data_IF_119747527468
#
_entry.id   IF_119747527468
#
_cell.length_a   1.000
_cell.length_b   1.000
_cell.length_c   1.000
_cell.angle_alpha   90.00
_cell.angle_beta   90.00
_cell.angle_gamma   90.00
#
_symmetry.space_group_name_H-M   'P 1'
#
loop_
_entity.id
_entity.type
_entity.pdbx_description
1 polymer ?
#
# COMPACT_ATOMS: atom_id res chain seq x y z
N UNK A 1 -6.92 14.77 4.47
CA UNK A 1 -7.38 16.56 4.66
C UNK A 1 -6.48 17.00 5.75
N UNK A 2 -6.89 16.53 7.00
CA UNK A 2 -6.20 16.82 8.55
C UNK A 2 -4.75 16.62 8.30
N UNK A 3 -4.68 15.55 7.98
CA UNK A 3 -3.08 15.64 7.83
C UNK A 3 -2.23 15.98 6.82
N UNK A 4 -2.62 16.11 5.51
CA UNK A 4 -2.47 17.20 4.42
C UNK A 4 -2.12 18.25 4.98
N UNK A 5 -2.91 18.91 5.65
CA UNK A 5 -2.95 20.21 6.25
C UNK A 5 -1.51 20.46 7.56
N UNK A 6 -1.32 19.68 8.22
CA UNK A 6 -0.40 19.69 8.96
C UNK A 6 1.17 18.93 8.07
N UNK A 7 0.83 18.51 7.39
CA UNK A 7 2.12 18.22 6.01
C UNK A 7 2.87 19.61 5.50
N UNK A 8 1.40 20.70 4.91
CA UNK A 8 1.60 21.70 4.67
C UNK A 8 2.27 23.01 5.43
N UNK A 9 1.75 22.64 6.55
CA UNK A 9 2.28 23.65 7.47
C UNK A 9 3.56 22.97 8.15
N UNK A 10 4.24 22.05 8.07
CA UNK A 10 5.61 21.49 8.48
C UNK A 10 6.26 21.90 7.07
N UNK A 11 6.01 21.55 5.66
CA UNK A 11 6.73 22.51 4.95
C UNK A 11 7.10 23.45 4.98
N UNK A 12 6.25 24.61 5.08
CA UNK A 12 6.40 25.93 5.23
C UNK A 12 7.09 26.48 6.30
N UNK A 13 6.45 25.56 7.68
CA UNK A 13 7.79 26.06 8.61
C UNK A 13 9.40 25.59 8.36
N UNK A 14 9.28 24.27 8.07
CA UNK A 14 10.72 24.02 7.76
C UNK A 14 11.19 25.00 6.52
N UNK A 15 10.92 25.09 5.40
CA UNK A 15 11.20 26.03 4.58
C UNK A 15 11.46 27.69 5.30
N UNK A 16 11.16 28.29 5.87
CA UNK A 16 11.04 29.45 6.88
C UNK A 16 11.86 29.31 7.87
N UNK A 17 12.01 27.72 8.18
CA UNK A 17 13.48 27.92 9.36
C UNK A 17 14.84 28.36 8.74
N UNK A 18 15.27 28.90 9.69
CA UNK A 18 16.66 29.55 10.18
C UNK A 18 17.70 28.70 10.97
N UNK A 19 17.42 28.31 12.06
CA UNK A 19 17.33 27.21 13.11
C UNK A 19 17.76 26.02 12.93
N UNK A 20 17.62 25.04 11.64
CA UNK A 20 17.86 23.74 11.63
C UNK A 20 18.92 23.97 10.51
N UNK A 21 19.75 23.14 10.83
CA UNK A 21 20.90 22.36 10.14
C UNK A 21 20.65 22.16 8.74
N UNK A 22 21.33 22.52 7.75
CA UNK A 22 20.14 22.33 6.30
C UNK A 22 20.72 20.42 6.10
N UNK A 23 21.66 19.64 6.35
CA UNK A 23 20.94 18.38 6.70
C UNK A 23 19.45 18.07 6.90
N UNK A 24 19.75 18.29 7.81
CA UNK A 24 18.22 18.04 9.16
C UNK A 24 17.30 18.62 7.87
N UNK A 25 17.28 19.97 7.84
CA UNK A 25 16.05 20.81 7.00
C UNK A 25 15.45 20.07 5.98
N UNK A 26 16.78 19.45 5.39
CA UNK A 26 16.41 18.84 3.83
C UNK A 26 15.83 17.30 4.27
N UNK A 27 16.41 16.40 4.83
CA UNK A 27 15.64 15.51 5.13
C UNK A 27 14.08 15.58 5.61
N UNK A 28 14.09 16.55 6.60
CA UNK A 28 12.35 16.80 7.26
C UNK A 28 11.80 17.01 5.85
N UNK A 29 11.89 17.89 5.32
CA UNK A 29 11.43 18.15 3.92
C UNK A 29 10.94 16.99 3.42
N UNK A 30 11.96 16.45 2.77
CA UNK A 30 11.87 15.54 1.96
C UNK A 30 10.72 14.41 2.79
N UNK A 31 10.77 13.79 4.24
CA UNK A 31 10.07 12.90 4.92
C UNK A 31 8.43 13.74 4.75
N UNK A 32 8.13 15.02 5.02
CA UNK A 32 6.73 15.68 4.48
C UNK A 32 6.41 15.42 3.18
N UNK A 33 7.64 15.51 2.41
CA UNK A 33 7.14 15.44 0.99
C UNK A 33 6.59 13.86 0.44
N UNK A 34 7.02 12.90 1.30
CA UNK A 34 6.80 11.44 1.10
C UNK A 34 5.35 11.22 1.64
N UNK A 35 5.51 12.17 2.37
CA UNK A 35 4.29 11.67 3.47
C UNK A 35 2.67 12.87 3.04
N UNK A 36 3.30 13.47 2.20
CA UNK A 36 2.14 14.28 1.83
C UNK A 36 1.75 13.44 0.27
N UNK A 37 2.49 12.84 -0.29
CA UNK A 37 2.18 12.16 -1.48
C UNK A 37 1.30 11.01 -0.92
N UNK A 38 2.17 10.17 -0.10
CA UNK A 38 1.43 9.12 0.48
C UNK A 38 -0.76 9.42 0.59
N UNK A 39 -0.55 10.49 1.44
CA UNK A 39 -1.83 10.78 1.81
C UNK A 39 -2.20 10.80 0.84
N UNK A 40 -2.38 11.86 -0.51
CA UNK A 40 -2.93 12.30 -2.09
C UNK A 40 -2.75 10.78 -3.21
N UNK A 41 -1.58 10.10 -2.73
CA UNK A 41 -2.49 8.86 -3.02
C UNK A 41 -3.24 7.78 -2.78
N UNK A 42 -3.28 8.06 -1.97
CA UNK A 42 -4.48 7.17 -1.02
C UNK A 42 -6.28 7.99 -1.35
N UNK A 43 -6.00 9.50 -1.39
CA UNK A 43 -7.10 10.31 -1.43
C UNK A 43 -7.73 10.23 -3.26
N UNK A 44 -6.55 10.03 -4.21
CA UNK A 44 -6.87 10.19 -5.49
C UNK A 44 -7.51 8.90 -5.98
N UNK A 45 -6.76 7.62 -5.24
CA UNK A 45 -7.40 6.30 -5.36
C UNK A 45 -8.62 5.50 -4.61
N UNK A 46 -9.07 6.81 -3.72
CA UNK A 46 -10.46 6.56 -3.11
C UNK A 46 -11.42 7.45 -4.23
N UNK A 47 -11.50 8.66 -4.38
CA UNK A 47 -12.06 9.49 -4.50
C UNK A 47 -12.26 10.16 -5.79
N UNK A 48 -11.21 9.68 -6.67
CA UNK A 48 -10.85 10.18 -7.87
C UNK A 48 -10.54 11.66 -8.21
N UNK A 49 -11.23 12.73 -8.65
CA UNK A 49 -10.91 14.07 -8.87
C UNK A 49 -11.01 14.48 -7.19
N UNK A 50 -9.89 15.39 -6.78
CA UNK A 50 -9.94 16.15 -5.11
C UNK A 50 -9.34 17.37 -5.14
N UNK A 51 -9.91 17.72 -3.73
CA UNK A 51 -9.00 19.42 -3.93
C UNK A 51 -7.55 19.34 -3.61
N UNK A 52 -6.81 19.65 -4.39
CA UNK A 52 -5.72 19.69 -4.23
C UNK A 52 -4.68 20.96 -3.46
N UNK A 53 -5.00 20.75 -1.98
CA UNK A 53 -4.83 21.89 -0.69
C UNK A 53 -3.39 21.67 -0.61
N UNK A 54 -2.00 22.57 -1.38
CA UNK A 54 -0.89 22.64 -1.06
C UNK A 54 0.02 24.02 -0.37
N UNK A 55 -0.91 24.65 0.44
CA UNK A 55 -0.65 25.62 1.44
C UNK A 55 -1.14 25.03 3.14
N UNK A 56 -0.73 25.80 3.52
CA UNK A 56 -2.07 26.10 4.91
C UNK A 56 -2.78 27.02 5.35
N UNK A 57 -3.25 28.30 4.07
CA UNK A 57 -3.74 28.63 4.45
C UNK A 57 -5.40 28.22 4.09
N UNK A 58 -5.94 28.28 5.23
CA UNK A 58 -7.57 27.29 5.35
C UNK A 58 -8.32 28.13 4.39
N UNK A 59 -8.02 29.75 4.18
CA UNK A 59 -9.56 30.16 3.79
C UNK A 59 -9.66 30.41 2.05
N UNK A 60 -8.24 29.43 1.33
CA UNK A 60 -8.18 29.39 -0.13
C UNK A 60 -8.75 27.73 0.32
N UNK A 61 -7.71 27.29 1.23
CA UNK A 61 -8.22 25.92 0.95
C UNK A 61 -9.71 25.07 1.15
N UNK A 62 -10.52 25.91 2.00
CA UNK A 62 -11.75 25.91 2.64
C UNK A 62 -12.81 26.07 1.25
N UNK A 63 -12.90 26.15 0.46
CA UNK A 63 -13.75 26.43 -0.84
C UNK A 63 -12.98 25.85 -1.96
N UNK A 64 -11.93 25.20 -2.00
CA UNK A 64 -11.33 24.64 -2.89
C UNK A 64 -11.92 23.62 -3.82
N UNK A 65 -12.31 23.78 -5.09
CA UNK A 65 -12.98 22.80 -6.00
C UNK A 65 -12.02 21.72 -6.64
N UNK A 66 -12.59 20.38 -6.82
CA UNK A 66 -12.08 18.89 -6.96
C UNK A 66 -10.69 19.45 -8.28
N UNK A 67 -9.56 19.22 -8.09
CA UNK A 67 -8.12 19.20 -8.95
C UNK A 67 -8.61 17.65 -9.75
N UNK A 68 -8.83 17.52 -10.98
CA UNK A 68 -8.32 16.48 -12.12
C UNK A 68 -7.43 15.63 -11.15
N UNK A 69 -7.62 13.83 -11.27
CA UNK A 69 -6.85 13.28 -10.72
C UNK A 69 -5.45 13.12 -11.52
N UNK A 70 -5.52 13.51 -12.89
CA UNK A 70 -4.13 13.67 -13.80
C UNK A 70 -3.62 14.60 -12.69
N UNK A 71 -3.88 15.91 -12.39
CA UNK A 71 -2.83 16.73 -11.75
C UNK A 71 -2.58 16.46 -10.46
N UNK A 72 -3.88 16.04 -9.93
CA UNK A 72 -3.14 15.17 -8.15
C UNK A 72 -2.01 14.39 -8.38
N UNK A 73 -2.31 13.68 -9.62
CA UNK A 73 -0.99 12.47 -10.00
C UNK A 73 0.58 12.98 -10.10
N UNK A 74 0.32 13.87 -10.81
CA UNK A 74 1.41 14.85 -10.96
C UNK A 74 2.26 15.30 -9.86
N UNK A 75 1.23 15.87 -8.91
CA UNK A 75 2.10 16.85 -7.77
C UNK A 75 2.43 15.46 -7.22
N UNK A 76 1.68 14.24 -6.79
CA UNK A 76 2.54 13.11 -6.55
C UNK A 76 3.47 12.79 -6.86
N UNK A 77 3.77 12.29 -7.74
CA UNK A 77 4.95 12.31 -8.57
C UNK A 77 6.26 12.99 -7.94
N UNK A 78 5.92 14.05 -8.03
CA UNK A 78 6.76 15.93 -8.02
C UNK A 78 6.90 15.49 -6.23
N UNK A 79 6.05 15.63 -5.79
CA UNK A 79 6.47 15.43 -4.32
C UNK A 79 7.64 14.15 -3.87
N UNK A 80 7.28 12.70 -4.45
CA UNK A 80 8.13 11.71 -4.37
C UNK A 80 9.43 11.66 -4.82
N UNK A 81 9.38 12.41 -6.06
CA UNK A 81 10.68 12.75 -6.66
C UNK A 81 11.74 13.90 -5.93
N UNK A 82 10.97 14.64 -5.07
CA UNK A 82 11.54 15.77 -4.43
C UNK A 82 12.08 14.97 -3.05
N UNK A 83 10.98 14.18 -2.43
CA UNK A 83 11.48 12.93 -1.30
C UNK A 83 12.69 12.04 -1.44
N UNK A 84 12.94 11.29 -2.74
CA UNK A 84 13.70 10.98 -3.10
C UNK A 84 15.45 11.32 -3.01
N UNK A 85 15.05 12.71 -3.96
CA UNK A 85 16.75 13.64 -3.88
C UNK A 85 16.80 13.90 -2.90
N UNK A 86 15.51 14.01 -1.74
CA UNK A 86 16.25 14.73 -0.04
C UNK A 86 16.54 13.69 0.88
N UNK A 87 16.18 12.80 0.79
CA UNK A 87 16.24 11.69 2.12
C UNK A 87 17.00 10.89 1.58
N UNK A 88 18.25 10.53 2.86
CA UNK A 88 19.00 9.86 2.57
C UNK A 88 18.97 8.39 2.40
N UNK A 89 19.97 7.26 2.10
CA UNK A 89 19.48 6.31 2.06
C UNK A 89 19.44 4.72 3.00
N UNK A 90 20.38 5.61 4.69
CA UNK A 90 20.32 4.93 5.67
C UNK A 90 18.96 5.44 6.29
N UNK A 91 18.38 4.36 7.08
CA UNK A 91 17.14 4.66 7.75
C UNK A 91 17.47 5.34 9.33
N UNK A 92 16.79 6.71 9.43
CA UNK A 92 16.66 6.87 10.63
C UNK A 92 16.87 6.58 11.80
N UNK A 93 15.59 5.58 11.73
CA UNK A 93 15.57 4.86 12.83
C UNK A 93 15.49 3.21 12.40
N UNK A 94 15.54 1.91 13.44
CA UNK A 94 16.14 1.03 12.97
C UNK A 94 14.45 0.33 12.74
N UNK A 95 13.44 0.61 13.43
CA UNK A 95 12.21 0.49 12.91
C UNK A 95 11.58 0.93 11.74
N UNK A 96 12.34 1.41 10.71
CA UNK A 96 11.36 1.90 9.41
C UNK A 96 10.43 2.68 9.75
N UNK A 97 10.32 3.54 10.76
CA UNK A 97 9.11 4.65 10.81
C UNK A 97 9.26 5.61 10.05
N UNK A 98 10.93 5.95 9.59
CA UNK A 98 11.05 7.10 9.22
C UNK A 98 11.05 6.93 7.46
N UNK A 99 10.41 6.62 7.02
CA UNK A 99 10.86 7.01 4.94
C UNK A 99 12.40 7.08 4.70
N UNK A 100 13.09 6.20 3.97
CA UNK A 100 14.56 7.03 3.63
C UNK A 100 14.10 6.71 2.11
N UNK A 101 15.28 7.21 1.37
CA UNK A 101 15.33 7.36 -0.38
C UNK A 101 14.78 6.04 -0.84
N UNK A 102 14.99 5.04 -0.50
CA UNK A 102 14.50 3.54 -1.51
C UNK A 102 12.79 3.53 -1.55
N UNK A 103 12.34 3.68 -0.02
CA UNK A 103 10.74 4.14 0.26
C UNK A 103 10.59 4.63 -0.40
N UNK A 104 10.94 6.06 -1.02
CA UNK A 104 10.45 6.91 -1.56
C UNK A 104 10.03 6.56 -3.02
N UNK A 105 11.55 6.10 -3.65
CA UNK A 105 11.54 5.47 -4.91
C UNK A 105 10.58 4.34 -5.05
N UNK A 106 10.24 3.56 -3.98
CA UNK A 106 9.60 2.27 -4.43
C UNK A 106 8.16 2.73 -4.39
N UNK A 107 7.65 3.49 -3.76
CA UNK A 107 6.20 4.20 -3.34
C UNK A 107 6.30 5.27 -4.91
N UNK A 108 7.14 5.77 -5.74
CA UNK A 108 7.11 6.53 -6.91
C UNK A 108 6.78 5.42 -7.64
N UNK A 109 7.52 4.02 -7.71
CA UNK A 109 7.56 2.89 -8.65
C UNK A 109 6.02 2.97 -8.86
N UNK A 110 5.33 2.27 -7.36
CA UNK A 110 3.94 2.20 -7.11
C UNK A 110 3.18 3.09 -8.27
N UNK A 111 3.67 4.74 -7.85
CA UNK A 111 2.62 5.33 -9.03
C UNK A 111 2.56 5.98 -10.28
N UNK A 112 4.11 5.37 -10.49
CA UNK A 112 4.45 4.83 -12.51
C UNK A 112 3.57 3.54 -12.41
N UNK A 113 3.62 2.42 -12.34
CA UNK A 113 3.17 1.53 -12.41
C UNK A 113 1.37 1.77 -12.61
N UNK A 114 1.02 3.08 -11.73
CA UNK A 114 -0.54 2.69 -11.95
C UNK A 114 -0.92 3.95 -13.33
N UNK A 115 0.31 3.95 -13.58
CA UNK A 115 0.21 5.36 -14.95
C UNK A 115 0.87 4.13 -16.00
N UNK A 116 0.84 2.92 -15.99
CA UNK A 116 1.43 2.22 -16.91
C UNK A 116 3.08 2.85 -17.54
N UNK A 117 3.96 3.59 -16.91
CA UNK A 117 4.94 4.12 -17.00
C UNK A 117 5.99 2.90 -16.58
N UNK A 118 6.14 1.61 -17.93
CA UNK A 118 6.63 0.10 -17.08
C UNK A 118 8.40 0.91 -17.19
N UNK A 119 9.15 1.49 -18.26
CA UNK A 119 10.47 1.76 -18.05
C UNK A 119 10.74 2.49 -16.83
N UNK A 120 10.05 3.76 -16.18
CA UNK A 120 10.39 3.94 -15.36
C UNK A 120 9.95 3.39 -13.80
N UNK A 121 8.96 2.03 -13.85
CA UNK A 121 9.06 1.28 -12.86
C UNK A 121 9.82 0.54 -12.43
N UNK A 122 10.48 -0.10 -13.59
CA UNK A 122 11.57 -1.02 -13.65
C UNK A 122 13.35 -0.40 -13.28
N UNK A 123 13.16 1.08 -13.51
CA UNK A 123 14.29 2.14 -13.29
C UNK A 123 14.53 1.99 -11.82
N UNK A 124 13.18 2.42 -10.79
CA UNK A 124 13.22 2.34 -9.61
C UNK A 124 13.05 1.38 -8.91
N UNK A 125 12.96 0.55 -9.51
CA UNK A 125 12.39 -1.05 -9.02
C UNK A 125 13.65 -1.67 -8.40
N UNK A 126 14.45 -1.55 -9.70
CA UNK A 126 16.36 -2.36 -9.87
C UNK A 126 16.95 -1.33 -8.91
N UNK A 127 16.35 -0.27 -8.52
CA UNK A 127 17.46 0.75 -8.05
C UNK A 127 17.22 0.12 -6.46
N UNK A 128 16.33 -0.09 -5.46
CA UNK A 128 15.63 -0.15 -4.87
C UNK A 128 15.77 -1.63 -4.38
N UNK A 129 16.16 -2.64 -5.01
CA UNK A 129 16.73 -3.70 -5.41
C UNK A 129 18.48 -4.03 -5.25
N UNK A 130 18.70 -3.16 -5.79
CA UNK A 130 20.39 -3.39 -5.81
C UNK A 130 21.13 -2.84 -4.92
N UNK A 131 20.10 -2.11 -3.91
CA UNK A 131 20.29 -1.21 -2.50
C UNK A 131 21.01 -2.45 -1.80
N UNK A 132 20.90 -3.62 -1.74
CA UNK A 132 21.03 -4.33 -0.91
C UNK A 132 20.81 -4.20 0.84
N UNK A 133 19.38 -3.17 1.45
CA UNK A 133 18.81 -3.03 2.38
C UNK A 133 17.51 -3.63 2.47
N UNK A 134 17.26 -4.29 1.66
CA UNK A 134 15.51 -5.44 1.23
C UNK A 134 15.88 -6.83 0.96
N UNK A 135 14.98 -7.66 1.85
CA UNK A 135 14.96 -9.19 1.38
C UNK A 135 13.85 -9.48 1.59
N UNK A 136 13.78 -10.42 0.29
CA UNK A 136 12.50 -11.37 1.25
C UNK A 136 13.04 -12.41 2.51
N UNK A 137 12.47 -12.48 3.48
CA UNK A 137 12.33 -13.63 4.58
C UNK A 137 11.91 -14.80 4.50
N UNK A 138 12.77 -15.48 4.71
CA UNK A 138 12.45 -17.31 4.97
C UNK A 138 11.51 -17.87 5.64
N UNK A 139 11.47 -16.82 7.08
CA UNK A 139 10.84 -17.05 8.47
C UNK A 139 9.58 -15.86 8.17
N UNK A 140 8.17 -16.50 7.56
CA UNK A 140 7.37 -15.55 6.82
C UNK A 140 6.60 -14.89 8.00
N UNK A 141 6.58 -15.15 9.18
CA UNK A 141 6.11 -14.38 10.61
C UNK A 141 6.94 -13.61 11.33
N UNK A 142 8.15 -13.25 10.80
CA UNK A 142 9.41 -12.41 10.72
C UNK A 142 8.85 -10.69 9.71
N UNK A 143 7.66 -11.29 9.19
CA UNK A 143 7.54 -9.99 7.98
C UNK A 143 6.89 -8.72 8.60
N UNK A 144 6.33 -9.17 9.22
CA UNK A 144 5.25 -7.88 10.28
C UNK A 144 5.74 -7.32 11.08
N UNK A 145 7.42 -7.73 12.29
CA UNK A 145 7.88 -7.03 13.03
C UNK A 145 8.60 -6.05 12.74
N UNK A 146 8.23 -5.06 13.95
CA UNK A 146 9.20 -4.03 13.68
C UNK A 146 10.33 -3.96 13.32
N UNK A 147 11.06 -3.28 12.56
CA UNK A 147 12.27 -3.92 11.76
C UNK A 147 12.68 -4.60 11.12
N UNK A 148 11.47 -5.52 10.79
CA UNK A 148 11.67 -6.12 9.39
C UNK A 148 12.93 -5.37 8.20
N UNK A 149 13.67 -6.22 7.67
CA UNK A 149 14.32 -6.20 6.45
C UNK A 149 13.50 -6.19 5.43
N UNK A 150 12.48 -7.02 5.27
CA UNK A 150 11.23 -6.52 4.20
C UNK A 150 10.86 -5.35 4.16
N UNK A 151 10.75 -4.79 5.40
CA UNK A 151 9.83 -3.63 5.62
C UNK A 151 10.54 -2.21 4.46
N UNK A 152 9.79 -1.41 3.65
CA UNK A 152 10.31 -0.45 3.14
C UNK A 152 10.02 0.95 4.15
N UNK A 153 8.04 0.79 4.76
CA UNK A 153 7.64 1.98 5.22
C UNK A 153 6.88 0.79 6.33
N UNK A 154 6.72 1.34 7.83
CA UNK A 154 5.85 1.49 8.25
C UNK A 154 5.18 2.17 9.51
N UNK A 155 3.94 2.11 10.36
CA UNK A 155 3.54 3.53 10.95
C UNK A 155 3.30 2.61 12.52
N UNK A 156 4.49 3.42 13.59
CA UNK A 156 4.28 2.99 14.76
C UNK A 156 2.95 3.10 15.31
N UNK A 157 2.35 2.51 15.92
CA UNK A 157 1.52 2.44 17.08
C UNK A 157 1.37 3.65 18.05
N UNK A 158 0.41 4.29 17.85
CA UNK A 158 0.65 5.83 18.70
C UNK A 158 -0.06 5.27 20.52
N UNK A 159 -0.78 4.22 20.46
CA UNK A 159 -1.44 3.41 21.72
C UNK A 159 -0.40 2.70 22.52
N UNK A 160 -0.25 2.93 23.55
CA UNK A 160 0.63 1.55 24.35
C UNK A 160 -0.20 0.26 24.67
N UNK A 161 -1.08 -0.07 24.62
CA UNK A 161 -2.22 -1.13 24.44
C UNK A 161 -2.30 -1.99 23.05
N UNK A 162 -1.61 -1.24 22.12
CA UNK A 162 -1.44 -1.89 20.56
C UNK A 162 -0.80 -2.14 20.05
N UNK A 163 -0.70 -2.97 19.36
CA UNK A 163 0.24 -3.26 17.94
C UNK A 163 0.51 -2.67 17.08
N UNK A 164 -0.43 -2.96 16.00
CA UNK A 164 -0.93 -2.74 15.03
C UNK A 164 -2.30 -2.52 15.15
N UNK A 165 -3.36 -1.90 13.82
CA UNK A 165 -4.77 -1.57 13.89
C UNK A 165 -5.33 -3.26 13.10
N UNK A 166 -4.24 -3.62 12.72
CA UNK A 166 -4.24 -5.18 11.52
C UNK A 166 -4.57 -6.28 12.36
N UNK A 167 -3.23 -6.44 14.03
CA UNK A 167 -3.57 -7.11 14.84
C UNK A 167 -4.11 -6.80 15.63
N UNK A 168 -4.76 -5.96 16.17
CA UNK A 168 -6.36 -5.33 16.67
C UNK A 168 -7.20 -5.89 16.58
N UNK A 169 -7.90 -5.95 15.10
CA UNK A 169 -9.10 -5.30 14.70
C UNK A 169 -8.93 -7.15 13.93
N UNK A 170 -7.91 -7.76 13.47
CA UNK A 170 -8.09 -9.14 12.92
C UNK A 170 -8.16 -9.94 13.84
N UNK A 171 -6.91 -10.26 14.69
CA UNK A 171 -7.28 -11.24 15.92
C UNK A 171 -8.60 -11.04 16.43
N UNK A 172 -8.73 -12.10 17.11
CA UNK A 172 -10.12 -12.18 18.05
C UNK A 172 -9.62 -11.63 19.26
N UNK A 173 -10.80 -10.66 20.03
CA UNK A 173 -10.75 -10.60 21.70
C UNK A 173 -9.89 -11.68 22.87
N UNK A 174 -10.89 -12.77 22.21
CA UNK A 174 -10.48 -13.60 23.57
C UNK A 174 -10.54 -14.67 22.62
N UNK A 175 -10.52 -16.31 22.99
CA UNK A 175 -10.72 -17.38 22.47
C UNK A 175 -12.56 -17.72 22.23
N UNK A 176 -13.28 -16.96 22.90
CA UNK A 176 -14.76 -17.04 23.06
C UNK A 176 -15.79 -16.10 21.84
N UNK A 177 -14.50 -14.58 21.25
CA UNK A 177 -14.97 -14.09 20.61
C UNK A 177 -15.23 -14.48 19.11
N UNK A 178 -16.01 -13.85 18.46
CA UNK A 178 -15.77 -14.30 17.02
C UNK A 178 -14.99 -13.03 16.35
N UNK A 179 -13.82 -13.78 14.70
CA UNK A 179 -13.32 -12.27 14.08
C UNK A 179 -14.16 -11.68 14.06
N UNK A 180 -13.98 -10.39 13.98
CA UNK A 180 -14.18 -9.03 13.43
C UNK A 180 -14.33 -8.97 11.63
N UNK A 181 -13.32 -9.91 11.32
CA UNK A 181 -12.93 -9.48 9.94
C UNK A 181 -12.53 -11.28 9.77
N UNK A 182 -13.80 -11.48 8.65
CA UNK A 182 -13.66 -12.58 8.07
C UNK A 182 -12.93 -12.48 6.91
N UNK A 183 -12.53 -13.77 5.92
CA UNK A 183 -12.21 -14.24 4.86
C UNK A 183 -12.64 -15.04 4.07
N UNK A 184 -13.48 -14.55 3.19
CA UNK A 184 -14.67 -15.67 2.14
C UNK A 184 -13.85 -16.54 1.74
N UNK A 185 -14.48 -17.96 1.45
CA UNK A 185 -14.18 -19.18 1.29
C UNK A 185 -13.22 -19.00 -0.52
N UNK A 186 -13.80 -18.33 -1.21
CA UNK A 186 -13.19 -17.69 -2.15
C UNK A 186 -11.91 -17.47 -1.87
N UNK A 187 -11.64 -16.28 -1.30
CA UNK A 187 -9.89 -16.28 -0.99
C UNK A 187 -9.56 -17.45 -0.23
N UNK A 188 -9.72 -18.58 0.50
CA UNK A 188 -9.40 -18.97 1.19
C UNK A 188 -9.09 -20.57 0.43
N UNK A 189 -9.62 -20.67 -0.60
CA UNK A 189 -9.60 -21.36 -1.30
C UNK A 189 -8.71 -21.26 -2.91
N UNK A 190 -8.13 -19.33 -3.40
CA UNK A 190 -7.50 -19.14 -3.82
C UNK A 190 -6.15 -19.37 -3.97
N UNK A 191 -5.67 -19.91 -2.68
CA UNK A 191 -4.21 -20.24 -1.88
C UNK A 191 -3.86 -21.78 -2.62
N UNK A 192 -2.77 -22.25 -3.24
CA UNK A 192 -2.37 -23.21 -3.69
C UNK A 192 -1.80 -24.33 -2.75
N UNK A 193 -2.62 -25.89 -3.07
CA UNK A 193 -1.99 -26.91 -2.17
C UNK A 193 -0.22 -26.45 -1.41
N UNK A 194 -0.08 -26.88 -0.11
CA UNK A 194 0.90 -26.44 0.57
C UNK A 194 1.44 -24.86 0.74
N UNK A 195 0.96 -23.96 0.21
CA UNK A 195 0.98 -22.64 0.61
C UNK A 195 1.03 -22.11 1.47
N UNK A 196 2.81 -21.40 2.09
CA UNK A 196 3.20 -21.76 3.51
C UNK A 196 1.96 -19.93 4.05
N UNK A 197 1.73 -19.26 2.96
CA UNK A 197 1.05 -17.63 3.29
C UNK A 197 -0.04 -18.27 3.89
N UNK A 198 -1.01 -19.32 3.57
CA UNK A 198 -1.98 -20.46 3.92
C UNK A 198 -1.74 -20.27 5.03
N UNK A 199 -0.61 -21.38 5.41
CA UNK A 199 -0.41 -21.67 6.96
C UNK A 199 -0.41 -20.86 7.81
N UNK A 200 1.00 -20.09 7.36
CA UNK A 200 1.20 -19.05 8.39
C UNK A 200 0.53 -17.68 8.59
N UNK A 201 -0.08 -17.47 7.50
CA UNK A 201 -0.61 -15.93 7.65
C UNK A 201 -2.55 -15.78 7.38
N UNK A 202 -2.80 -16.66 7.41
CA UNK A 202 -4.35 -17.40 7.89
C UNK A 202 -4.73 -17.90 9.24
N UNK A 203 -5.55 -17.84 10.31
CA UNK A 203 -6.30 -18.34 11.32
C UNK A 203 -7.56 -18.95 11.29
N UNK A 204 -7.97 -20.06 11.90
CA UNK A 204 -9.44 -20.35 11.63
C UNK A 204 -9.50 -19.87 12.99
N UNK A 205 -11.25 -20.19 13.56
CA UNK A 205 -12.33 -19.89 14.27
C UNK A 205 -13.50 -21.13 14.30
N UNK A 206 -13.19 -21.80 14.95
CA UNK A 206 -15.31 -22.21 15.43
C UNK A 206 -16.04 -21.49 16.11
N UNK A 207 -17.06 -20.89 15.64
CA UNK A 207 -17.96 -20.19 16.17
C UNK A 207 -19.53 -20.47 15.61
N UNK A 208 -20.33 -21.01 17.16
CA UNK A 208 -21.77 -20.98 16.45
C UNK A 208 -21.70 -22.05 15.00
N UNK A 209 -20.96 -23.43 15.74
CA UNK A 209 -21.15 -24.25 14.52
C UNK A 209 -19.98 -23.73 13.12
N UNK A 210 -20.06 -22.65 13.09
CA UNK A 210 -19.56 -22.56 11.38
C UNK A 210 -17.32 -22.31 11.73
N UNK A 211 -17.14 -22.62 10.28
CA UNK A 211 -15.35 -22.16 10.24
C UNK A 211 -15.19 -21.07 9.64
N UNK A 212 -15.02 -20.43 10.76
CA UNK A 212 -14.20 -18.46 9.70
C UNK A 212 -12.55 -18.72 9.56
N UNK A 213 -12.34 -18.71 9.02
CA UNK A 213 -11.02 -17.81 8.71
C UNK A 213 -10.64 -16.56 8.24
N UNK A 214 -9.35 -16.15 9.16
CA UNK A 214 -9.33 -14.45 9.47
C UNK A 214 -8.00 -14.42 9.23
N UNK A 215 -7.49 -12.66 8.46
CA UNK A 215 -5.98 -12.30 8.50
C UNK A 215 -5.47 -12.72 10.17
N UNK A 216 -4.17 -13.10 9.72
CA UNK A 216 -3.12 -13.61 10.93
C UNK A 216 -1.89 -13.36 10.33
N UNK A 217 -1.63 -12.24 9.35
CA UNK A 217 -0.06 -11.72 9.19
C UNK A 217 0.36 -11.23 10.39
N UNK A 218 -0.23 -10.24 10.88
CA UNK A 218 0.23 -9.87 12.37
C UNK A 218 -0.28 -10.82 13.45
N UNK A 219 1.07 -10.55 14.52
CA UNK A 219 0.67 -11.94 15.30
C UNK A 219 0.48 -11.24 16.60
N UNK A 220 0.15 -10.39 17.08
CA UNK A 220 0.03 -9.94 18.22
C UNK A 220 -1.27 -8.43 18.06
N UNK A 221 -1.96 -8.85 19.10
CA UNK A 221 -2.91 -7.94 19.49
C UNK A 221 -2.85 -7.07 20.02
N UNK A 222 -1.95 -7.16 21.36
CA UNK A 222 -1.93 -6.18 22.35
C UNK A 222 -0.34 -6.50 23.09
N UNK A 223 0.06 -5.81 23.13
CA UNK A 223 1.61 -5.56 23.99
C UNK A 223 2.61 -4.67 24.55
N UNK A 224 3.36 -4.79 25.18
CA UNK A 224 4.04 -3.52 25.70
C UNK A 224 5.45 -3.67 25.80
N UNK A 225 6.40 -3.40 25.30
CA UNK A 225 6.50 -2.50 24.28
C UNK A 225 5.95 -3.23 22.60
N UNK A 226 5.19 -2.52 22.03
CA UNK A 226 4.74 -3.39 20.40
C UNK A 226 5.95 -4.06 19.65
N UNK A 227 5.69 -4.89 19.58
CA UNK A 227 6.66 -5.80 18.75
C UNK A 227 6.00 -5.97 17.25
N UNK A 228 4.99 -5.60 17.09
CA UNK A 228 4.61 -5.48 15.24
C UNK A 228 4.30 -3.97 14.90
N UNK A 229 4.74 -3.52 14.22
CA UNK A 229 3.91 -1.71 13.29
C UNK A 229 3.22 -2.28 12.00
N UNK A 230 2.24 -1.54 12.08
CA UNK A 230 1.70 -1.24 10.30
C UNK A 230 2.32 -1.12 9.34
N UNK A 231 2.84 -2.34 8.19
CA UNK A 231 3.91 -2.29 7.31
C UNK A 231 3.01 -1.07 6.05
N UNK A 232 3.11 -0.12 5.75
CA UNK A 232 2.38 0.26 4.78
C UNK A 232 3.31 -0.13 3.00
N UNK A 233 4.68 -0.52 3.12
CA UNK A 233 5.31 -0.92 2.00
C UNK A 233 6.37 -1.77 2.36
N UNK A 234 6.16 -3.21 1.43
CA UNK A 234 7.22 -4.10 1.42
C UNK A 234 7.92 -4.72 0.55
N UNK A 235 9.32 -5.13 0.78
CA UNK A 235 9.77 -5.39 -0.94
C UNK A 235 9.19 -6.43 -1.44
N UNK A 236 8.32 -7.30 -1.36
CA UNK A 236 7.55 -8.29 -2.12
C UNK A 236 6.94 -6.87 -3.36
N UNK A 237 6.35 -6.15 -2.65
CA UNK A 237 6.20 -5.36 -3.79
C UNK A 237 6.66 -4.89 -5.18
N UNK A 238 7.85 -4.21 -4.67
CA UNK A 238 8.62 -4.33 -5.45
C UNK A 238 9.41 -5.29 -6.62
N UNK A 239 9.15 -6.32 -5.78
CA UNK A 239 9.21 -7.32 -6.94
C UNK A 239 7.94 -7.54 -7.80
N UNK A 240 6.71 -7.60 -7.34
CA UNK A 240 5.82 -7.60 -7.94
C UNK A 240 5.70 -6.41 -8.87
N UNK A 241 6.46 -5.87 -8.82
CA UNK A 241 5.87 -4.53 -9.69
C UNK A 241 6.98 -4.41 -10.49
N UNK A 242 8.15 -4.73 -10.50
CA UNK A 242 9.30 -5.09 -11.18
C UNK A 242 8.56 -6.85 -12.37
N UNK A 243 8.05 -7.36 -11.38
CA UNK A 243 7.70 -8.12 -12.41
C UNK A 243 6.48 -7.87 -13.68
N UNK A 244 5.55 -7.40 -13.01
CA UNK A 244 4.40 -6.82 -13.80
C UNK A 244 5.13 -5.81 -14.52
N UNK A 245 6.23 -5.20 -14.57
CA UNK A 245 6.81 -4.20 -15.61
C UNK A 245 7.65 -4.72 -16.43
N UNK A 246 8.38 -5.86 -16.17
CA UNK A 246 9.45 -6.81 -17.08
C UNK A 246 8.22 -7.41 -17.93
N UNK A 247 7.01 -8.04 -17.50
CA UNK A 247 6.36 -8.56 -18.38
C UNK A 247 5.80 -7.90 -19.76
N UNK A 248 5.63 -6.40 -19.49
CA UNK A 248 5.12 -5.79 -20.39
C UNK A 248 6.48 -4.99 -21.13
N UNK A 249 7.62 -5.28 -20.86
CA UNK A 249 8.52 -4.53 -21.61
C UNK A 249 9.06 -5.44 -22.19
N UNK A 250 9.73 -6.25 -21.57
CA UNK A 250 11.09 -7.60 -22.21
C UNK A 250 10.38 -9.21 -22.41
N UNK A 251 9.27 -9.53 -21.59
CA UNK A 251 8.57 -10.55 -21.80
C UNK A 251 8.78 -11.40 -20.42
N UNK A 252 8.62 -12.59 -20.96
CA UNK A 252 8.13 -13.66 -19.65
C UNK A 252 9.54 -14.18 -18.99
N UNK A 253 10.52 -14.08 -19.75
CA UNK A 253 11.73 -14.74 -19.22
C UNK A 253 12.43 -13.67 -18.46
N UNK A 254 11.18 -12.39 -18.20
CA UNK A 254 12.48 -10.96 -17.39
C UNK A 254 11.35 -10.87 -16.18
N UNK A 255 10.03 -11.55 -16.54
CA UNK A 255 8.92 -11.30 -14.74
C UNK A 255 9.13 -12.51 -14.56
N UNK A 256 9.48 -13.62 -14.71
CA UNK A 256 9.79 -15.21 -14.06
C UNK A 256 10.40 -15.28 -12.82
N UNK A 257 12.07 -14.63 -12.40
CA UNK A 257 12.51 -14.79 -11.76
C UNK A 257 12.10 -13.98 -10.10
N UNK A 258 11.59 -13.23 -10.47
CA UNK A 258 10.55 -11.89 -9.25
C UNK A 258 9.48 -13.06 -9.01
N UNK A 259 8.71 -13.72 -9.86
CA UNK A 259 7.86 -14.39 -9.82
C UNK A 259 8.11 -15.53 -8.32
N UNK A 260 9.24 -15.99 -9.22
CA UNK A 260 9.76 -17.64 -8.35
C UNK A 260 10.31 -17.12 -7.46
N UNK A 261 10.73 -16.06 -7.31
CA UNK A 261 11.75 -15.87 -5.77
C UNK A 261 10.23 -15.53 -4.87
N UNK A 262 9.32 -15.12 -5.40
CA UNK A 262 7.82 -15.13 -4.25
C UNK A 262 7.42 -16.33 -3.95
N UNK A 263 7.06 -17.42 -4.92
CA UNK A 263 7.00 -18.55 -5.06
C UNK A 263 7.61 -19.58 -3.95
N UNK A 264 8.99 -19.47 -4.05
CA UNK A 264 10.23 -20.14 -3.46
C UNK A 264 9.51 -20.23 -1.88
N UNK A 265 9.70 -18.70 -1.68
CA UNK A 265 9.04 -18.39 -0.51
C UNK A 265 8.45 -19.18 0.30
N UNK A 266 7.01 -18.98 -0.60
CA UNK A 266 5.32 -19.67 -0.07
C UNK A 266 5.99 -20.88 -0.15
N UNK A 267 6.91 -21.97 -0.45
CA UNK A 267 7.00 -23.34 -0.54
C UNK A 267 6.34 -23.65 -1.88
N UNK A 268 6.22 -22.87 -2.52
CA UNK A 268 5.50 -23.56 -4.31
C UNK A 268 6.87 -23.70 -5.35
N UNK A 269 6.23 -24.46 -6.07
CA UNK A 269 7.07 -25.20 -6.99
C UNK A 269 7.31 -23.72 -7.83
N UNK A 270 8.05 -23.58 -8.23
CA UNK A 270 8.54 -22.44 -9.64
C UNK A 270 7.88 -22.59 -10.85
N UNK A 271 7.73 -21.48 -11.55
CA UNK A 271 7.48 -21.72 -13.03
C UNK A 271 8.13 -21.63 -13.93
N UNK A 272 7.77 -22.47 -14.94
CA UNK A 272 8.99 -21.89 -16.33
C UNK A 272 8.56 -20.83 -17.05
N UNK A 273 9.77 -20.44 -17.51
CA UNK A 273 9.41 -19.57 -18.76
C UNK A 273 9.08 -19.39 -20.01
N UNK A 274 8.59 -20.25 -20.48
CA UNK A 274 7.87 -20.82 -21.43
C UNK A 274 6.36 -20.85 -21.62
N UNK A 275 5.46 -20.56 -20.24
CA UNK A 275 4.02 -20.35 -20.43
C UNK A 275 4.01 -18.71 -21.37
N UNK A 276 2.81 -18.53 -21.47
CA UNK A 276 2.17 -17.54 -22.09
C UNK A 276 2.72 -16.61 -21.23
N UNK A 277 2.58 -15.02 -21.90
CA UNK A 277 2.44 -13.79 -21.35
C UNK A 277 1.05 -13.70 -20.72
N UNK A 278 -0.08 -14.17 -20.84
CA UNK A 278 -1.18 -13.97 -20.60
C UNK A 278 -1.54 -14.96 -18.86
N UNK A 279 -0.62 -16.30 -18.95
CA UNK A 279 -0.59 -17.05 -18.24
C UNK A 279 0.28 -16.35 -17.39
N UNK A 280 1.48 -15.50 -17.05
CA UNK A 280 2.37 -14.97 -16.68
C UNK A 280 1.69 -13.73 -15.98
N UNK A 281 1.24 -13.15 -16.73
CA UNK A 281 0.18 -11.88 -16.21
C UNK A 281 -1.04 -12.32 -15.37
N UNK A 282 -1.79 -13.27 -15.17
CA UNK A 282 -2.45 -14.57 -14.18
C UNK A 282 -1.45 -14.74 -13.00
N UNK A 283 -0.42 -15.31 -13.09
CA UNK A 283 0.32 -15.76 -12.15
C UNK A 283 0.62 -14.23 -11.12
N UNK A 284 1.17 -13.01 -11.65
CA UNK A 284 1.51 -11.54 -11.44
C UNK A 284 0.18 -11.42 -10.56
N UNK A 285 -1.26 -11.19 -10.45
CA UNK A 285 -2.23 -11.35 -10.06
C UNK A 285 -2.84 -11.76 -9.13
N UNK A 286 -2.33 -13.66 -9.09
CA UNK A 286 -2.42 -14.18 -8.33
C UNK A 286 -1.75 -14.45 -6.98
N UNK A 287 -0.40 -13.84 -7.45
CA UNK A 287 1.08 -13.85 -6.81
C UNK A 287 0.59 -12.22 -5.56
N UNK A 288 0.15 -11.21 -6.46
CA UNK A 288 -0.13 -9.85 -5.68
C UNK A 288 -1.29 -10.43 -4.75
N UNK A 289 -2.19 -11.34 -5.17
CA UNK A 289 -3.92 -11.42 -4.22
C UNK A 289 -2.86 -12.34 -3.32
N UNK A 290 -2.39 -13.34 -3.28
CA UNK A 290 -2.08 -14.06 -2.66
C UNK A 290 -0.78 -13.57 -0.84
N UNK A 291 -0.25 -13.04 -2.16
CA UNK A 291 1.07 -11.75 -0.78
C UNK A 291 0.40 -10.50 -0.01
N UNK A 292 -0.77 -9.91 -0.84
CA UNK A 292 -0.64 -8.49 -0.33
C UNK A 292 -2.08 -8.68 0.11
N UNK A 293 -2.65 -9.49 0.33
CA UNK A 293 -4.44 -9.55 1.04
C UNK A 293 -4.45 -9.26 2.44
N UNK A 294 -5.48 -8.17 3.02
CA UNK A 294 -5.54 -7.29 3.97
C UNK A 294 -4.35 -6.66 4.01
N UNK A 295 -3.43 -6.10 3.52
CA UNK A 295 -2.76 -5.12 3.59
C UNK A 295 -2.79 -3.77 2.60
N UNK A 296 -3.45 -2.52 3.86
CA UNK A 296 -3.19 -1.25 2.71
C UNK A 296 -4.33 -1.36 1.33
N UNK A 297 -5.78 -2.67 1.62
CA UNK A 297 -6.32 -2.47 0.17
C UNK A 297 -6.42 -2.45 -0.98
N UNK A 298 -4.85 -2.72 -1.35
CA UNK A 298 -3.87 -2.93 -2.24
C UNK A 298 -4.70 -4.02 -3.43
N UNK A 299 -5.64 -4.96 -3.04
CA UNK A 299 -6.62 -5.63 -3.78
C UNK A 299 -7.62 -4.70 -4.55
N UNK A 300 -7.69 -3.89 -3.42
CA UNK A 300 -9.25 -2.85 -4.21
C UNK A 300 -8.41 -1.58 -5.38
N UNK A 301 -7.34 -1.78 -5.12
CA UNK A 301 -6.29 -0.62 -6.12
C UNK A 301 -6.26 -1.46 -7.25
N UNK A 302 -5.17 -2.47 -7.16
CA UNK A 302 -5.16 -3.35 -7.86
C UNK A 302 -6.40 -3.83 -9.26
N UNK A 303 -7.60 -3.98 -8.38
CA UNK A 303 -8.51 -4.22 -9.11
C UNK A 303 -9.31 -3.31 -10.23
N UNK A 304 -8.72 -1.79 -9.50
CA UNK A 304 -9.55 -0.88 -10.45
C UNK A 304 -8.42 -0.41 -11.68
N UNK A 305 -6.96 -0.23 -11.15
CA UNK A 305 -6.11 -0.20 -12.39
C UNK A 305 -5.97 -1.38 -13.23
N UNK A 306 -6.31 -2.70 -12.95
CA UNK A 306 -6.22 -3.33 -14.30
C UNK A 306 -7.90 -3.46 -14.86
N UNK A 307 -8.83 -2.47 -14.30
CA UNK A 307 -10.64 -2.33 -14.74
C UNK A 307 -11.04 -3.63 -14.41
N UNK A 308 -10.69 -4.61 -13.66
CA UNK A 308 -11.25 -5.80 -13.21
C UNK A 308 -12.11 -5.43 -11.56
N UNK A 309 -12.20 -4.31 -11.71
CA UNK A 309 -13.20 -4.22 -10.17
C UNK A 309 -14.82 -4.75 -10.89
N UNK A 310 -15.02 -4.11 -11.44
CA UNK A 310 -16.66 -4.06 -12.15
C UNK A 310 -17.03 -5.94 -12.43
N UNK A 311 -15.78 -6.20 -13.15
CA UNK A 311 -15.98 -7.92 -13.69
C UNK A 311 -16.01 -8.87 -12.55
N UNK A 312 -15.43 -8.58 -11.36
CA UNK A 312 -14.87 -9.39 -10.24
C UNK A 312 -15.55 -8.74 -8.76
N UNK A 313 -15.94 -7.85 -8.99
CA UNK A 313 -17.28 -7.82 -7.94
C UNK A 313 -18.57 -7.13 -7.85
N UNK A 314 -18.92 -7.06 -8.99
CA UNK A 314 -20.48 -6.68 -9.20
C UNK A 314 -20.97 -8.23 -8.80
N UNK A 315 -20.77 -9.23 -9.44
CA UNK A 315 -21.39 -10.67 -9.01
C UNK A 315 -21.59 -11.34 -7.33
N UNK A 316 -20.34 -10.77 -6.92
CA UNK A 316 -20.26 -11.06 -5.47
C UNK A 316 -21.08 -9.81 -4.67
N UNK A 317 -21.45 -8.64 -5.17
CA UNK A 317 -22.35 -7.60 -5.05
C UNK A 317 -23.79 -7.59 -5.32
N UNK A 318 -24.04 -8.32 -6.24
CA UNK A 318 -25.61 -8.38 -6.86
C UNK A 318 -25.92 -7.23 -7.27
N UNK A 319 -27.13 -6.87 -7.39
CA UNK A 319 -27.78 -5.78 -7.94
C UNK A 319 -27.39 -4.10 -7.01
N UNK A 320 -26.78 -4.59 -6.03
CA UNK A 320 -26.43 -3.34 -5.56
C UNK A 320 -24.90 -2.70 -6.01
N UNK A 321 -24.31 -3.03 -6.94
CA UNK A 321 -22.93 -2.97 -7.54
C UNK A 321 -23.76 -1.88 -8.65
N UNK A 322 -22.79 -0.92 -9.00
CA UNK A 322 -22.54 0.17 -10.17
C UNK A 322 -21.41 0.38 -10.49
N UNK A 323 -21.22 0.63 -11.89
CA UNK A 323 -19.63 0.56 -12.80
C UNK A 323 -19.48 1.57 -11.84
N UNK A 324 -19.93 2.82 -11.30
CA UNK A 324 -19.67 3.86 -10.80
C UNK A 324 -18.88 3.73 -9.51
N UNK A 325 -19.15 2.64 -8.63
CA UNK A 325 -18.98 2.48 -7.38
C UNK A 325 -17.17 2.10 -7.01
N UNK A 326 -16.36 1.94 -8.40
CA UNK A 326 -15.00 1.81 -7.96
C UNK A 326 -14.79 3.12 -7.44
N UNK A 327 -15.55 4.34 -7.32
CA UNK A 327 -15.02 5.68 -6.62
C UNK A 327 -15.44 5.82 -5.47
N UNK A 328 -15.18 6.20 -4.40
CA UNK A 328 -16.08 6.50 -2.62
C UNK A 328 -17.02 7.93 -3.15
N UNK A 329 -18.03 7.83 -2.90
CA UNK A 329 -18.97 8.88 -2.70
C UNK A 329 -18.44 9.99 -1.51
N UNK A 330 -18.02 11.21 -2.09
CA UNK A 330 -17.86 12.48 -1.55
C UNK A 330 -18.80 12.68 -0.44
N UNK A 331 -17.84 12.83 0.67
CA UNK A 331 -18.74 12.54 1.88
C UNK A 331 -19.99 14.24 1.90
N UNK A 332 -21.59 13.66 2.12
CA UNK A 332 -22.05 14.81 2.28
C UNK A 332 -21.55 16.43 3.20
N UNK A 333 -21.31 15.83 3.90
CA UNK A 333 -20.81 16.81 5.36
C UNK A 333 -20.08 17.68 4.19
N UNK A 334 -19.29 17.24 3.59
CA UNK A 334 -18.02 17.78 2.89
C UNK A 334 -18.84 19.13 1.51
N UNK A 335 -18.97 18.20 0.92
CA UNK A 335 -20.63 19.08 -0.06
C UNK A 335 -20.79 20.25 0.41
N UNK A 336 -21.58 20.38 1.95
CA UNK A 336 -22.27 20.91 2.55
C UNK A 336 -21.43 22.54 3.04
N UNK A 337 -20.59 21.91 3.16
CA UNK A 337 -19.04 22.58 3.87
C UNK A 337 -18.29 23.95 2.71
N UNK A 338 -18.42 23.00 1.64
CA UNK A 338 -17.93 23.08 0.43
C UNK A 338 -18.71 23.47 -0.74
N UNK A 339 -19.78 24.41 -1.36
CA UNK A 339 -20.10 24.32 -2.46
C UNK A 339 -19.58 23.83 -3.64
N UNK A 340 -18.12 23.99 -3.72
CA UNK A 340 -17.40 23.98 -5.16
C UNK A 340 -17.21 22.73 -4.78
N UNK A 341 -17.57 21.53 -4.09
CA UNK A 341 -17.77 20.25 -4.37
C UNK A 341 -18.80 19.74 -5.29
N UNK A 342 -18.30 18.83 -6.31
CA UNK A 342 -19.48 18.25 -6.95
C UNK A 342 -19.18 16.57 -6.74
N UNK A 343 -20.20 16.25 -6.69
CA UNK A 343 -20.45 14.48 -6.37
C UNK A 343 -19.18 13.66 -7.51
N UNK A 344 -19.30 12.34 -7.46
CA UNK A 344 -18.88 11.57 -8.04
C UNK A 344 -20.22 10.89 -9.08
N UNK A 345 -19.98 10.53 -10.36
CA UNK A 345 -20.99 9.64 -11.06
C UNK A 345 -21.79 8.94 -10.07
N UNK A 346 -22.95 9.09 -9.59
CA UNK A 346 -23.83 7.44 -9.13
C UNK A 346 -23.82 7.67 -8.05
N UNK A 347 -23.80 8.83 -7.39
CA UNK A 347 -24.25 9.10 -6.22
C UNK A 347 -25.35 10.51 -5.85
#
# INVERSE_FOLDING_TARGET
>A
YKLVYVTNVSLEKLDASTSLTPELKKRLIGECLYIRAWQYFILVNLFGDVPLCLSSDYRRNAEMPRSDAAIVWEQIISDLSGAADKLPESYALPERTVPNRFAAKALLAKCYLYQQKWDSVLVLCNQVAQSGSYQLLPNMNAVFQRGSSETLWQVASTSTNRNSWEGFNFIPSSNNAAPGYVLRPELVNHFEANDQRKINWLKQRTYAGNTLYYPFKYKVRTSTPPTEFQVVMRYVEVLLMRAEANLQTNGVSSAIPDINAIRLRAGLPIVDNTISSDSCMRLVIKERRSELFAEWGNRWFDLKRWNLANELLAPLKGNGWQPTDVLYPIPQTQIDLNRNLEQNSGY
#
